data_IF_542131164175
#
_entry.id   IF_542131164175
#
_cell.length_a   1.000
_cell.length_b   1.000
_cell.length_c   1.000
_cell.angle_alpha   90.00
_cell.angle_beta   90.00
_cell.angle_gamma   90.00
#
_symmetry.space_group_name_H-M   'P 1'
#
loop_
_entity.id
_entity.type
_entity.pdbx_description
1 polymer ?
#
# COMPACT_ATOMS: atom_id res chain seq x y z
N UNK A 1 -49.52 -13.42 4.16
CA UNK A 1 -48.27 -12.65 3.57
C UNK A 1 -47.46 -12.04 4.58
N UNK A 2 -46.62 -12.73 4.89
CA UNK A 2 -45.45 -12.16 5.62
C UNK A 2 -44.20 -12.37 4.70
N UNK A 3 -43.75 -12.13 4.07
CA UNK A 3 -42.16 -11.63 3.65
C UNK A 3 -41.76 -10.93 4.20
N UNK A 4 -40.26 -11.62 4.91
CA UNK A 4 -39.44 -10.55 5.50
C UNK A 4 -38.76 -10.02 4.55
N UNK A 5 -38.18 -8.61 4.41
CA UNK A 5 -37.18 -7.71 3.72
C UNK A 5 -35.62 -8.60 3.73
N UNK A 6 -35.00 -8.57 2.56
CA UNK A 6 -34.05 -8.29 2.58
C UNK A 6 -32.81 -7.85 3.42
N UNK A 7 -32.15 -8.23 4.41
CA UNK A 7 -31.32 -7.78 5.19
C UNK A 7 -30.43 -6.77 4.42
N UNK A 8 -29.64 -5.91 5.04
CA UNK A 8 -28.88 -4.84 4.41
C UNK A 8 -27.26 -5.98 3.96
N UNK A 9 -26.92 -5.53 3.35
CA UNK A 9 -25.66 -6.42 2.73
C UNK A 9 -26.08 -7.61 2.53
N UNK A 10 -27.35 -8.11 2.07
CA UNK A 10 -27.95 -9.27 1.37
C UNK A 10 -28.18 -9.48 0.84
N UNK A 11 -28.09 -10.50 -0.69
CA UNK A 11 -28.83 -10.86 -1.61
C UNK A 11 -29.59 -11.61 -1.31
N UNK A 12 -30.80 -11.60 -2.03
CA UNK A 12 -31.59 -12.62 -1.74
C UNK A 12 -32.24 -13.12 -2.91
N UNK A 13 -32.20 -14.43 -3.47
CA UNK A 13 -32.51 -15.00 -4.68
C UNK A 13 -32.97 -16.31 -4.50
N UNK A 14 -34.16 -16.78 -4.73
CA UNK A 14 -35.18 -17.31 -4.79
C UNK A 14 -35.45 -18.02 -3.02
N UNK A 15 -35.39 -17.17 -2.27
CA UNK A 15 -35.78 -17.29 -0.98
C UNK A 15 -34.59 -17.74 -0.39
N UNK A 16 -33.58 -17.70 -0.54
CA UNK A 16 -32.12 -17.75 0.04
C UNK A 16 -31.51 -16.10 -0.17
N UNK A 17 -30.53 -16.50 1.34
CA UNK A 17 -30.34 -15.12 1.68
C UNK A 17 -28.60 -15.50 1.49
N UNK A 18 -27.65 -14.72 0.44
CA UNK A 18 -26.68 -14.68 0.04
C UNK A 18 -25.78 -13.38 0.66
N UNK A 19 -24.90 -13.63 1.06
CA UNK A 19 -24.40 -11.74 1.56
C UNK A 19 -23.67 -11.48 0.41
N UNK A 20 -23.46 -10.34 0.03
CA UNK A 20 -22.68 -9.58 -0.36
C UNK A 20 -21.24 -9.61 -0.15
N UNK A 21 -20.53 -9.52 -1.27
CA UNK A 21 -19.07 -9.97 -0.67
C UNK A 21 -18.55 -9.19 0.48
N UNK A 22 -17.46 -9.52 1.38
CA UNK A 22 -17.08 -9.11 2.34
C UNK A 22 -18.01 -9.15 3.74
N UNK A 23 -19.04 -9.45 4.05
CA UNK A 23 -19.80 -10.22 4.65
C UNK A 23 -20.34 -11.30 4.63
N UNK A 24 -20.28 -12.29 5.88
CA UNK A 24 -20.72 -13.19 6.39
C UNK A 24 -22.12 -13.74 7.13
N UNK A 25 -22.61 -15.06 7.02
CA UNK A 25 -24.24 -14.34 7.15
C UNK A 25 -24.04 -14.85 8.73
N UNK A 26 -24.50 -14.26 9.20
CA UNK A 26 -24.28 -14.36 10.82
C UNK A 26 -25.93 -14.67 11.22
N UNK A 27 -26.79 -15.75 10.93
CA UNK A 27 -28.32 -16.17 11.14
C UNK A 27 -29.20 -15.34 9.88
N UNK A 28 -29.76 -14.34 10.37
CA UNK A 28 -30.70 -13.74 8.97
C UNK A 28 -30.05 -12.28 8.92
N UNK A 29 -29.26 -11.98 9.15
CA UNK A 29 -27.65 -10.56 8.83
C UNK A 29 -27.05 -11.12 8.09
N UNK A 30 -26.38 -9.73 7.89
CA UNK A 30 -24.88 -10.11 6.91
C UNK A 30 -23.94 -9.04 7.59
N UNK A 31 -22.74 -9.58 8.21
CA UNK A 31 -22.16 -9.05 9.14
C UNK A 31 -20.64 -8.94 8.31
N UNK A 32 -20.39 -7.53 8.58
CA UNK A 32 -18.71 -7.63 8.08
C UNK A 32 -17.59 -8.73 8.56
N UNK A 33 -17.27 -9.41 7.30
CA UNK A 33 -15.96 -10.29 7.11
C UNK A 33 -14.60 -9.41 7.31
N UNK A 34 -14.14 -9.64 8.89
CA UNK A 34 -13.17 -8.52 8.72
C UNK A 34 -11.88 -9.27 8.27
N UNK A 35 -11.84 -10.51 7.62
CA UNK A 35 -10.99 -10.91 6.63
C UNK A 35 -10.72 -10.26 5.28
N UNK A 36 -11.87 -9.46 4.99
CA UNK A 36 -11.76 -8.64 3.75
C UNK A 36 -10.65 -7.12 4.32
N UNK A 37 -11.22 -6.43 5.24
CA UNK A 37 -10.87 -5.47 5.85
C UNK A 37 -9.53 -5.52 6.34
N UNK A 38 -9.16 -6.85 7.33
CA UNK A 38 -7.58 -6.79 7.60
C UNK A 38 -7.04 -7.31 6.80
N UNK A 39 -7.24 -8.11 5.20
CA UNK A 39 -6.65 -8.34 3.93
C UNK A 39 -6.19 -6.88 3.62
N UNK A 40 -7.50 -6.11 3.21
CA UNK A 40 -6.74 -4.90 2.04
C UNK A 40 -6.00 -3.92 3.29
N UNK A 41 -6.06 -3.88 4.47
CA UNK A 41 -5.37 -2.86 5.46
C UNK A 41 -3.67 -3.35 5.42
N UNK A 42 -3.42 -4.61 5.54
CA UNK A 42 -1.97 -5.15 5.84
C UNK A 42 -1.79 -5.19 3.96
N UNK A 43 -2.38 -5.39 3.03
CA UNK A 43 -1.73 -4.93 1.62
C UNK A 43 -1.70 -3.53 1.45
N UNK A 44 -2.45 -2.77 1.79
CA UNK A 44 -2.51 -1.30 1.70
C UNK A 44 -0.78 -0.84 2.39
N UNK A 45 -0.36 -1.41 3.64
CA UNK A 45 1.14 -1.07 4.26
C UNK A 45 1.38 -1.61 3.47
N UNK A 46 1.53 -2.64 3.47
CA UNK A 46 2.89 -3.18 2.54
C UNK A 46 3.19 -2.85 1.28
N UNK A 47 2.27 -1.66 0.33
CA UNK A 47 1.97 -1.01 -0.82
C UNK A 47 3.07 -0.08 -0.56
N UNK A 48 2.62 0.58 0.72
CA UNK A 48 2.53 1.64 0.70
C UNK A 48 4.35 1.70 1.39
N UNK A 49 4.80 0.51 2.25
CA UNK A 49 5.96 0.43 2.78
C UNK A 49 7.26 0.31 1.04
N UNK A 50 6.77 -1.03 0.22
CA UNK A 50 6.97 -0.75 -1.43
C UNK A 50 7.98 0.94 -2.21
N UNK A 51 6.26 1.30 -1.90
CA UNK A 51 6.66 2.54 -2.65
C UNK A 51 7.30 3.77 -1.89
N UNK A 52 7.39 3.57 -0.76
CA UNK A 52 8.49 4.55 0.23
C UNK A 52 9.35 4.11 -0.08
N UNK A 53 10.10 3.04 0.11
CA UNK A 53 10.89 2.35 0.27
C UNK A 53 12.17 2.54 -1.63
N UNK A 54 11.19 2.30 -2.91
CA UNK A 54 11.75 2.83 -3.83
C UNK A 54 11.83 3.96 -3.64
N UNK A 55 10.89 5.02 -3.68
CA UNK A 55 11.19 6.08 -2.81
C UNK A 55 12.21 6.72 -2.36
N UNK A 56 12.62 6.36 -1.48
CA UNK A 56 13.79 6.88 -0.27
C UNK A 56 15.19 5.80 -1.28
N UNK A 57 15.18 4.87 -2.14
CA UNK A 57 16.31 4.74 -3.07
C UNK A 57 16.51 5.41 -3.84
N UNK A 58 15.94 6.46 -4.53
CA UNK A 58 15.72 7.43 -5.50
C UNK A 58 16.39 8.45 -5.03
N UNK A 59 15.78 8.83 -3.45
CA UNK A 59 16.72 9.88 -3.09
C UNK A 59 17.90 10.34 -2.73
N UNK A 60 18.34 8.22 -2.55
CA UNK A 60 19.21 8.18 -2.25
C UNK A 60 20.60 8.13 -3.20
N UNK A 61 20.24 8.80 -4.18
CA UNK A 61 20.64 8.12 -5.62
C UNK A 61 21.32 6.72 -6.10
N UNK A 62 20.18 5.72 -5.81
CA UNK A 62 20.33 4.17 -6.12
C UNK A 62 19.14 3.84 -7.13
N UNK A 63 18.90 3.30 -7.83
CA UNK A 63 18.02 2.97 -8.88
C UNK A 63 16.83 2.82 -7.87
N UNK A 64 15.66 3.48 -7.93
CA UNK A 64 14.31 3.29 -7.68
C UNK A 64 13.66 4.73 -8.28
N UNK A 65 12.28 4.14 -8.15
CA UNK A 65 11.73 5.64 -8.94
C UNK A 65 10.62 6.28 -7.62
N UNK A 66 10.62 7.43 -7.87
CA UNK A 66 9.78 8.46 -7.28
C UNK A 66 8.28 8.58 -7.59
N UNK A 67 8.28 8.68 -8.68
CA UNK A 67 6.45 8.70 -9.55
C UNK A 67 5.80 7.57 -9.86
N UNK A 68 4.85 7.32 -9.52
CA UNK A 68 3.88 5.69 -9.61
C UNK A 68 3.55 6.04 -10.47
N UNK A 69 2.14 5.75 -11.66
CA UNK A 69 1.30 5.77 -12.46
C UNK A 69 0.27 4.82 -11.48
N UNK A 70 -0.88 4.88 -11.92
CA UNK A 70 -1.97 3.99 -11.24
C UNK A 70 -1.67 2.15 -11.58
N UNK A 71 -1.16 2.51 -12.78
CA UNK A 71 -0.86 0.87 -14.00
C UNK A 71 -0.02 0.48 -12.42
N UNK A 72 0.75 1.22 -11.96
CA UNK A 72 2.47 0.40 -11.26
C UNK A 72 1.50 0.41 -9.70
N UNK A 73 0.83 0.71 -9.14
CA UNK A 73 0.00 0.98 -7.64
C UNK A 73 -0.23 -0.74 -8.08
N UNK A 74 -1.34 -0.51 -9.43
CA UNK A 74 -2.20 -1.49 -9.32
C UNK A 74 -1.74 -3.19 -9.68
N UNK A 75 -0.38 -2.69 -10.60
CA UNK A 75 0.45 -4.44 -10.70
C UNK A 75 0.96 -4.61 -9.20
N UNK A 76 1.44 -3.33 -8.31
CA UNK A 76 2.43 -4.09 -6.96
C UNK A 76 1.01 -4.53 -6.09
N UNK A 77 0.19 -3.82 -6.49
CA UNK A 77 -1.13 -4.59 -5.42
C UNK A 77 -1.35 -5.87 -5.79
N UNK A 78 -1.38 -5.85 -7.07
CA UNK A 78 -1.85 -7.62 -7.72
C UNK A 78 -0.71 -8.73 -7.07
N UNK A 79 0.37 -8.25 -7.60
CA UNK A 79 1.84 -8.81 -6.35
C UNK A 79 1.62 -9.24 -5.11
N UNK A 80 1.09 -8.10 -4.24
CA UNK A 80 1.58 -8.21 -2.88
C UNK A 80 0.22 -8.94 -2.69
N UNK A 81 -1.02 -9.08 -3.57
CA UNK A 81 -2.26 -10.24 -3.02
C UNK A 81 -2.22 -11.21 -3.52
N UNK A 82 -1.66 -11.67 -4.44
CA UNK A 82 -1.05 -13.19 -4.84
C UNK A 82 -0.30 -14.07 -4.27
N UNK A 83 0.35 -13.18 -3.16
CA UNK A 83 0.96 -13.39 -1.77
C UNK A 83 0.20 -13.90 -0.93
N UNK A 84 -0.68 -12.96 -0.57
CA UNK A 84 -1.62 -12.90 0.82
C UNK A 84 -2.96 -13.69 0.59
N UNK A 85 -3.55 -13.74 -0.61
CA UNK A 85 -4.84 -14.08 -1.24
C UNK A 85 -5.68 -15.41 -0.80
N UNK A 86 -4.27 -16.25 -1.06
CA UNK A 86 -4.38 -17.62 -0.66
C UNK A 86 -5.49 -18.11 0.76
N UNK A 87 -6.30 -17.30 0.79
CA UNK A 87 -7.47 -17.29 2.22
C UNK A 87 -9.06 -16.48 1.16
N UNK A 88 -8.82 -15.94 -0.17
CA UNK A 88 -9.72 -15.03 -0.57
C UNK A 88 -10.56 -16.10 -1.87
N UNK A 89 -11.77 -15.78 -1.52
CA UNK A 89 -12.33 -16.47 -2.71
C UNK A 89 -12.05 -14.95 -4.13
N UNK A 90 -12.34 -15.02 -5.32
CA UNK A 90 -12.14 -14.67 -6.45
C UNK A 90 -12.23 -13.40 -6.52
N UNK A 91 -14.06 -13.18 -6.41
CA UNK A 91 -14.71 -12.60 -6.13
C UNK A 91 -14.14 -11.30 -5.11
N UNK A 92 -13.53 -11.69 -3.78
CA UNK A 92 -12.86 -11.45 -2.43
C UNK A 92 -11.78 -10.63 -2.79
N UNK A 93 -10.83 -10.87 -3.59
CA UNK A 93 -9.90 -10.52 -4.26
C UNK A 93 -10.45 -9.26 -5.03
N UNK A 94 -10.96 -9.19 -5.59
CA UNK A 94 -11.61 -7.50 -6.55
C UNK A 94 -11.89 -6.68 -5.40
N UNK A 95 -12.86 -7.31 -4.61
CA UNK A 95 -13.59 -5.84 -3.07
C UNK A 95 -11.51 -5.34 -2.49
N UNK A 96 -10.94 -6.36 -2.18
CA UNK A 96 -9.87 -6.19 -1.46
C UNK A 96 -8.61 -5.51 -2.74
N UNK A 97 -8.66 -5.82 -3.10
CA UNK A 97 -7.72 -5.08 -4.40
C UNK A 97 -8.65 -3.49 -5.02
N UNK A 98 -9.58 -3.30 -4.80
CA UNK A 98 -10.48 -1.99 -4.96
C UNK A 98 -10.43 -1.35 -3.21
N UNK A 99 -10.64 -1.98 -2.24
CA UNK A 99 -10.42 -1.05 -1.37
C UNK A 99 -8.94 -0.43 -1.32
N UNK A 100 -7.89 -1.80 -1.28
CA UNK A 100 -6.07 -1.37 -1.45
C UNK A 100 -6.19 0.02 -2.01
N UNK A 101 -6.56 0.11 -3.45
CA UNK A 101 -6.35 1.18 -4.65
C UNK A 101 -6.44 2.38 -3.62
N UNK A 102 -8.21 2.67 -3.17
CA UNK A 102 -8.64 3.51 -2.56
C UNK A 102 -8.18 3.75 -1.89
N UNK A 103 -7.78 2.89 -0.41
CA UNK A 103 -6.59 3.48 0.75
C UNK A 103 -5.45 3.96 -0.46
N UNK A 104 -4.72 3.83 -1.33
CA UNK A 104 -3.96 3.94 -1.79
C UNK A 104 -3.72 5.78 -2.00
N UNK A 105 -4.92 6.16 -2.88
CA UNK A 105 -5.17 7.36 -3.20
C UNK A 105 -5.41 8.23 -2.23
N UNK A 106 -5.59 7.57 -0.91
CA UNK A 106 -5.78 8.36 0.65
C UNK A 106 -4.74 8.66 1.28
N UNK A 107 -3.74 7.53 1.04
CA UNK A 107 -2.30 7.94 1.75
C UNK A 107 -1.14 8.44 1.32
N UNK A 108 -1.13 8.01 -0.10
CA UNK A 108 -0.08 8.79 -1.61
C UNK A 108 -0.70 9.73 -1.73
N UNK A 109 0.27 10.73 -2.26
CA UNK A 109 0.10 12.23 -2.31
C UNK A 109 0.26 11.90 -4.16
N UNK A 110 -0.97 12.50 -4.68
CA UNK A 110 -1.70 12.74 -6.08
C UNK A 110 -0.74 13.26 -7.00
N UNK A 111 0.25 13.30 -7.58
CA UNK A 111 0.88 14.35 -8.25
C UNK A 111 0.20 13.93 -9.94
N UNK A 112 -0.32 15.68 -10.66
CA UNK A 112 -0.36 15.14 -12.04
C UNK A 112 1.28 15.45 -12.65
N UNK A 113 1.35 14.81 -13.46
CA UNK A 113 2.80 14.47 -14.11
C UNK A 113 2.26 16.03 -15.31
N UNK A 114 3.46 16.44 -15.99
CA UNK A 114 3.40 17.21 -17.02
C UNK A 114 2.38 16.92 -18.35
N UNK A 115 2.29 15.80 -18.19
CA UNK A 115 1.28 14.97 -19.37
C UNK A 115 0.00 14.40 -18.57
N UNK A 116 -0.60 15.46 -17.51
CA UNK A 116 -1.73 15.39 -17.05
C UNK A 116 -2.10 13.52 -16.84
N UNK A 117 -0.91 12.40 -16.56
CA UNK A 117 -1.10 11.27 -15.94
C UNK A 117 -1.58 11.37 -14.50
N UNK A 118 -2.20 11.24 -13.92
CA UNK A 118 -2.17 10.84 -12.42
C UNK A 118 -1.02 9.82 -11.92
N UNK A 119 0.29 10.56 -11.05
CA UNK A 119 0.98 9.95 -10.40
C UNK A 119 1.17 9.93 -9.08
N UNK A 120 1.42 9.01 -8.31
CA UNK A 120 1.56 8.79 -7.05
C UNK A 120 3.09 9.02 -6.80
N UNK A 121 2.93 9.87 -5.17
CA UNK A 121 3.60 9.57 -4.73
C UNK A 121 4.11 9.49 -3.57
N UNK A 122 5.24 9.22 -2.59
CA UNK A 122 5.24 8.64 -1.01
C UNK A 122 5.59 10.07 -0.84
N UNK A 123 4.42 10.70 0.73
CA UNK A 123 4.89 11.80 0.95
C UNK A 123 6.62 11.20 1.55
N UNK A 124 7.14 13.21 1.40
CA UNK A 124 8.62 12.99 1.39
C UNK A 124 8.59 12.85 2.91
N UNK A 125 8.03 12.72 4.17
CA UNK A 125 8.51 12.39 5.57
C UNK A 125 7.86 10.89 5.83
N UNK A 126 7.25 10.12 5.24
CA UNK A 126 7.60 8.97 4.66
C UNK A 126 8.45 8.29 4.30
N UNK A 127 8.64 9.04 3.07
CA UNK A 127 10.56 8.03 2.69
C UNK A 127 11.52 8.60 3.45
N UNK A 128 11.57 9.47 4.26
CA UNK A 128 12.81 9.82 4.97
C UNK A 128 12.87 8.71 6.29
N UNK A 129 11.66 8.17 7.02
CA UNK A 129 11.97 7.03 7.61
C UNK A 129 12.25 5.61 6.84
N UNK A 130 12.30 5.41 5.50
CA UNK A 130 12.68 4.50 4.84
C UNK A 130 13.67 4.85 4.20
N UNK A 131 14.25 5.39 4.62
CA UNK A 131 16.12 6.11 4.02
C UNK A 131 16.96 5.13 4.33
N UNK A 132 17.49 4.19 3.88
CA UNK A 132 18.40 2.58 4.50
C UNK A 132 19.83 3.56 5.08
N UNK A 133 20.26 2.80 6.57
CA UNK A 133 21.40 3.80 6.98
C UNK A 133 22.25 4.33 6.50
N UNK A 134 22.74 3.30 5.05
CA UNK A 134 23.78 3.39 4.17
C UNK A 134 24.05 4.74 3.99
N UNK A 135 22.59 5.15 3.42
CA UNK A 135 22.41 6.75 3.12
C UNK A 135 22.59 7.66 3.69
N UNK A 136 22.11 7.36 4.76
CA UNK A 136 22.10 8.42 6.31
C UNK A 136 23.85 8.69 6.68
N UNK A 137 24.15 7.29 6.36
CA UNK A 137 25.59 7.88 6.69
C UNK A 137 26.26 8.53 5.86
N UNK A 138 26.16 8.48 4.76
CA UNK A 138 26.39 8.85 3.45
C UNK A 138 26.39 10.36 3.36
N UNK A 139 25.39 10.60 3.82
CA UNK A 139 25.03 11.90 3.46
C UNK A 139 25.46 12.80 5.08
N UNK A 140 25.75 12.11 6.23
CA UNK A 140 26.95 12.14 6.88
C UNK A 140 27.66 12.67 7.33
N UNK A 141 28.56 11.08 6.12
CA UNK A 141 30.30 11.38 5.93
C UNK A 141 30.32 12.40 4.93
N UNK A 142 29.45 12.99 3.87
CA UNK A 142 29.98 14.06 3.03
C UNK A 142 29.64 15.24 4.07
N UNK A 143 28.75 15.79 4.58
CA UNK A 143 28.28 16.73 5.17
C UNK A 143 29.21 16.77 6.53
N UNK A 144 29.98 16.06 6.59
CA UNK A 144 31.16 16.13 7.94
C UNK A 144 32.65 15.61 6.79
N UNK A 145 32.63 15.79 5.84
CA UNK A 145 33.52 15.37 5.24
C UNK A 145 35.18 16.11 5.60
N UNK A 146 35.13 17.39 6.33
CA UNK A 146 36.68 17.99 6.41
C UNK A 146 36.66 17.65 8.37
N UNK A 147 35.96 17.02 8.85
CA UNK A 147 36.09 16.16 10.16
C UNK A 147 36.62 14.29 10.18
N UNK A 148 36.08 13.83 8.91
CA UNK A 148 36.19 12.82 8.65
C UNK A 148 37.93 12.71 8.21
N UNK A 149 37.83 13.43 7.25
CA UNK A 149 39.43 13.29 6.45
C UNK A 149 40.31 13.86 7.64
N UNK A 150 40.26 15.24 8.74
CA UNK A 150 41.16 15.28 9.51
C UNK A 150 41.50 14.17 10.44
N UNK A 151 40.55 13.49 10.42
CA UNK A 151 40.98 12.14 11.88
C UNK A 151 41.52 11.31 10.78
N UNK A 152 41.52 10.83 9.34
CA UNK A 152 42.26 10.06 8.80
C UNK A 152 43.54 10.48 8.80
N UNK A 153 43.72 11.51 8.74
CA UNK A 153 44.98 12.18 8.92
C UNK A 153 45.72 11.99 9.52
N UNK A 154 45.15 12.38 10.99
CA UNK A 154 45.71 12.25 12.16
C UNK A 154 46.00 10.82 12.93
N UNK A 155 45.31 9.63 12.38
CA UNK A 155 45.47 8.14 12.94
C UNK A 155 46.31 7.58 11.78
N UNK A 156 46.59 8.32 10.67
CA UNK A 156 47.56 7.36 9.57
C UNK A 156 48.78 7.95 9.67
N UNK A 157 48.70 9.18 10.05
CA UNK A 157 50.18 9.54 10.66
C UNK A 157 50.86 9.14 12.07
#
# INVERSE_FOLDING_TARGET
DSCEPCPENGRCVDGELRCVEGFKKRGRVCVEDGLLTHTANKISELLQHRICDEHAHALCGQGGKILFQQHDISSMADELLSKDAARLSDDGIKVVKERVLQSAHGFLETTSTYDKVQAFKCPELAAELHRPLSCQARQWVSSNIVFVMTFCVLVCF
#
